data_IF_370511164957
#
_entry.id   IF_370511164957
#
_cell.length_a   1.000
_cell.length_b   1.000
_cell.length_c   1.000
_cell.angle_alpha   90.00
_cell.angle_beta   90.00
_cell.angle_gamma   90.00
#
_symmetry.space_group_name_H-M   'P 1'
#
loop_
_entity.id
_entity.type
_entity.pdbx_description
1 polymer ?
#
# COMPACT_ATOMS: atom_id res chain seq x y z
N UNK A 1 -25.94 -9.70 -22.87
CA UNK A 1 -25.65 -11.36 -22.48
C UNK A 1 -24.23 -11.75 -24.01
N UNK A 2 -23.09 -11.28 -24.05
CA UNK A 2 -22.13 -12.15 -24.71
C UNK A 2 -21.74 -13.59 -24.34
N UNK A 3 -22.22 -14.39 -25.29
CA UNK A 3 -21.99 -15.82 -24.83
C UNK A 3 -20.38 -15.74 -25.05
N UNK A 4 -19.81 -16.06 -24.08
CA UNK A 4 -17.88 -16.61 -24.25
C UNK A 4 -18.13 -17.69 -25.02
N UNK A 5 -17.60 -17.86 -26.51
CA UNK A 5 -17.39 -18.91 -27.06
C UNK A 5 -16.07 -19.59 -26.03
N UNK A 6 -16.19 -20.40 -25.52
CA UNK A 6 -14.99 -21.23 -24.21
C UNK A 6 -14.76 -22.05 -25.77
N UNK A 7 -13.57 -21.91 -26.16
CA UNK A 7 -13.29 -22.46 -27.08
C UNK A 7 -12.16 -23.22 -26.69
N UNK A 8 -11.34 -23.68 -25.60
CA UNK A 8 -10.65 -24.46 -24.58
C UNK A 8 -11.35 -25.13 -23.50
N UNK A 9 -11.19 -26.64 -23.26
CA UNK A 9 -11.97 -27.65 -22.37
C UNK A 9 -11.03 -27.15 -21.19
N UNK A 10 -10.36 -26.71 -21.35
CA UNK A 10 -9.33 -26.53 -19.89
C UNK A 10 -9.83 -25.25 -19.33
N UNK A 11 -10.26 -25.37 -17.87
CA UNK A 11 -11.32 -24.67 -16.61
C UNK A 11 -9.94 -23.82 -16.13
N UNK A 12 -10.41 -22.45 -15.85
CA UNK A 12 -9.50 -22.00 -14.86
C UNK A 12 -9.76 -22.33 -13.31
N UNK A 13 -8.69 -22.05 -12.34
CA UNK A 13 -8.65 -22.23 -11.07
C UNK A 13 -9.99 -21.63 -10.44
N UNK A 14 -10.81 -22.51 -9.47
CA UNK A 14 -12.12 -21.76 -9.18
C UNK A 14 -12.25 -20.57 -8.29
N UNK A 15 -10.65 -20.24 -7.71
CA UNK A 15 -10.62 -19.37 -7.07
C UNK A 15 -10.88 -17.87 -7.90
N UNK A 16 -11.04 -18.02 -9.37
CA UNK A 16 -11.06 -16.93 -9.99
C UNK A 16 -12.49 -16.29 -10.43
N UNK A 17 -13.30 -17.43 -10.16
CA UNK A 17 -14.52 -17.10 -9.98
C UNK A 17 -15.12 -15.98 -8.71
N UNK A 18 -14.35 -16.09 -7.94
CA UNK A 18 -14.79 -15.28 -6.44
C UNK A 18 -14.55 -13.67 -7.06
N UNK A 19 -13.77 -13.58 -7.93
CA UNK A 19 -13.25 -11.97 -8.35
C UNK A 19 -13.59 -11.70 -9.88
N UNK A 20 -13.83 -10.39 -10.21
CA UNK A 20 -13.76 -9.83 -11.28
C UNK A 20 -12.43 -9.17 -11.89
N UNK A 21 -12.58 -9.11 -13.27
CA UNK A 21 -10.82 -7.55 -13.74
C UNK A 21 -11.32 -6.49 -12.96
N UNK A 22 -10.41 -6.01 -12.75
CA UNK A 22 -10.42 -5.10 -11.41
C UNK A 22 -11.22 -3.74 -12.57
N UNK A 23 -12.06 -3.36 -11.34
CA UNK A 23 -13.25 -1.79 -11.71
C UNK A 23 -12.81 -0.99 -12.52
N UNK A 24 -11.18 -0.33 -12.04
CA UNK A 24 -10.62 1.11 -12.82
C UNK A 24 -10.39 0.68 -14.16
N UNK A 25 -9.31 -1.02 -13.94
CA UNK A 25 -9.08 -1.43 -15.81
C UNK A 25 -9.95 -1.17 -16.63
N UNK A 26 -11.15 -1.61 -16.09
CA UNK A 26 -12.52 -1.86 -17.07
C UNK A 26 -13.05 -0.30 -17.28
N UNK A 27 -13.07 0.85 -16.39
CA UNK A 27 -13.37 2.10 -16.57
C UNK A 27 -12.59 2.68 -16.99
N UNK A 28 -11.06 2.67 -17.15
CA UNK A 28 -10.48 3.25 -18.12
C UNK A 28 -10.35 2.72 -19.94
N UNK A 29 -10.96 1.14 -20.35
CA UNK A 29 -11.16 1.06 -21.20
C UNK A 29 -12.10 1.81 -22.15
N UNK A 30 -13.64 2.05 -21.11
CA UNK A 30 -14.72 2.76 -21.14
C UNK A 30 -14.28 4.22 -21.57
N UNK A 31 -13.50 5.10 -20.61
CA UNK A 31 -12.78 6.71 -20.82
C UNK A 31 -12.39 6.49 -22.17
N UNK A 32 -11.41 5.23 -22.15
CA UNK A 32 -10.69 5.66 -23.11
C UNK A 32 -11.36 5.36 -25.04
N UNK A 33 -12.71 4.54 -24.83
CA UNK A 33 -13.51 4.07 -25.92
C UNK A 33 -14.38 5.26 -26.11
N UNK A 34 -14.47 6.18 -24.98
CA UNK A 34 -15.77 7.03 -25.46
C UNK A 34 -15.09 8.02 -25.76
N UNK A 35 -13.15 8.66 -25.41
CA UNK A 35 -12.94 9.36 -25.95
C UNK A 35 -12.09 9.14 -27.47
N UNK A 36 -12.31 8.14 -27.93
CA UNK A 36 -12.03 7.57 -29.20
C UNK A 36 -13.18 8.12 -30.00
N UNK A 37 -14.19 7.93 -29.47
CA UNK A 37 -15.50 8.27 -29.98
C UNK A 37 -15.73 10.08 -30.15
N UNK A 38 -14.67 10.67 -29.97
CA UNK A 38 -14.98 12.02 -29.65
C UNK A 38 -15.44 12.67 -28.74
N UNK A 39 -16.33 12.00 -27.21
CA UNK A 39 -16.51 12.18 -26.41
C UNK A 39 -16.16 13.36 -24.85
N UNK A 40 -14.61 13.97 -25.28
CA UNK A 40 -14.54 14.48 -24.81
C UNK A 40 -14.35 14.17 -23.13
N UNK A 41 -14.43 12.78 -22.56
CA UNK A 41 -14.22 12.71 -21.46
C UNK A 41 -13.42 13.06 -20.65
N UNK A 42 -13.25 14.11 -19.51
CA UNK A 42 -12.35 14.22 -18.43
C UNK A 42 -12.72 13.34 -17.05
N UNK A 43 -11.59 12.31 -16.87
CA UNK A 43 -12.05 11.21 -15.73
C UNK A 43 -11.12 11.80 -14.57
N UNK A 44 -12.06 12.00 -13.46
CA UNK A 44 -12.17 12.33 -12.31
C UNK A 44 -11.57 10.87 -11.59
N UNK A 45 -11.70 9.48 -11.57
CA UNK A 45 -12.42 8.52 -11.16
C UNK A 45 -10.89 7.60 -10.83
N UNK A 46 -9.70 8.53 -11.05
CA UNK A 46 -8.57 8.17 -10.25
C UNK A 46 -7.28 8.98 -10.20
N UNK A 47 -7.18 9.32 -8.52
CA UNK A 47 -6.23 10.12 -8.45
C UNK A 47 -4.57 9.72 -8.53
N UNK A 48 -4.31 10.19 -9.76
CA UNK A 48 -3.07 9.85 -10.48
C UNK A 48 -2.38 11.35 -10.10
N UNK A 49 -0.93 11.46 -9.82
CA UNK A 49 -0.52 12.78 -9.92
C UNK A 49 -0.29 13.14 -11.08
N UNK A 50 -0.80 14.06 -11.62
CA UNK A 50 -0.03 14.94 -13.19
C UNK A 50 0.96 15.90 -13.41
N UNK A 51 1.86 15.59 -11.99
CA UNK A 51 3.35 16.35 -11.92
C UNK A 51 4.38 15.01 -12.10
N UNK A 52 5.67 15.35 -12.84
CA UNK A 52 7.02 14.24 -12.99
C UNK A 52 7.40 14.45 -11.60
N UNK A 53 7.87 13.39 -10.95
CA UNK A 53 8.79 13.58 -10.27
C UNK A 53 10.16 14.31 -10.23
N UNK A 54 10.84 14.92 -9.15
CA UNK A 54 11.85 15.68 -9.30
C UNK A 54 12.75 15.60 -10.31
N UNK A 55 13.48 16.90 -10.99
CA UNK A 55 14.43 16.57 -12.04
C UNK A 55 15.55 16.28 -11.22
N UNK A 56 15.87 16.40 -10.08
CA UNK A 56 17.13 15.44 -8.93
C UNK A 56 16.98 13.88 -9.22
N UNK A 57 15.84 13.54 -8.85
CA UNK A 57 15.55 11.99 -9.04
C UNK A 57 15.25 11.21 -10.82
N UNK A 58 14.99 12.01 -11.49
CA UNK A 58 15.23 11.34 -12.59
C UNK A 58 16.83 11.83 -13.45
N UNK A 59 17.19 12.61 -13.22
CA UNK A 59 19.00 12.53 -13.66
C UNK A 59 19.36 11.66 -12.97
N UNK A 60 19.37 11.10 -11.35
CA UNK A 60 19.70 10.28 -10.71
C UNK A 60 19.73 9.08 -11.72
N UNK A 61 17.96 8.18 -11.51
CA UNK A 61 17.56 7.10 -12.59
C UNK A 61 19.06 7.04 -13.83
N UNK A 62 18.62 8.17 -14.19
CA UNK A 62 19.44 8.44 -16.06
C UNK A 62 21.11 7.95 -16.06
N UNK A 63 21.72 8.37 -14.56
CA UNK A 63 22.74 8.37 -14.59
C UNK A 63 23.22 6.86 -13.74
N UNK A 64 22.83 6.30 -13.03
CA UNK A 64 22.87 5.29 -12.44
C UNK A 64 22.33 4.15 -13.51
N UNK A 65 21.52 4.10 -14.46
CA UNK A 65 20.58 3.28 -15.40
C UNK A 65 22.18 3.16 -16.47
N UNK A 66 23.01 3.77 -16.75
CA UNK A 66 24.02 4.08 -17.24
C UNK A 66 25.41 3.10 -16.93
N UNK A 67 25.59 2.73 -15.64
CA UNK A 67 26.32 2.09 -14.78
C UNK A 67 26.38 0.76 -14.96
N UNK A 68 27.09 -0.30 -15.88
CA UNK A 68 27.14 -1.24 -16.42
C UNK A 68 27.16 -1.94 -15.00
N UNK A 69 27.51 -1.79 -14.19
CA UNK A 69 27.59 -2.79 -12.49
C UNK A 69 26.23 -3.07 -11.78
N UNK A 70 24.78 -1.95 -12.74
CA UNK A 70 24.03 -1.62 -12.13
C UNK A 70 23.05 -2.89 -12.70
N UNK A 71 23.12 -3.55 -13.27
CA UNK A 71 21.92 -4.14 -13.82
C UNK A 71 21.63 -5.90 -13.75
N UNK A 72 22.72 -6.27 -12.64
CA UNK A 72 22.46 -7.64 -12.09
C UNK A 72 21.33 -7.79 -11.09
N UNK A 73 21.23 -9.08 -10.37
CA UNK A 73 19.78 -9.05 -9.71
C UNK A 73 20.40 -8.12 -8.72
N UNK A 74 19.43 -7.88 -7.86
CA UNK A 74 19.49 -7.20 -6.88
C UNK A 74 19.23 -7.91 -5.71
N UNK A 75 19.41 -7.89 -4.23
CA UNK A 75 19.29 -8.10 -3.18
C UNK A 75 17.37 -8.07 -2.84
N UNK A 76 16.83 -8.86 -2.52
CA UNK A 76 15.20 -9.35 -2.59
C UNK A 76 14.82 -8.56 -1.14
N UNK A 77 15.66 -7.83 -0.29
CA UNK A 77 15.16 -6.95 0.80
C UNK A 77 15.45 -5.66 0.23
N UNK A 78 16.13 -5.37 -1.12
CA UNK A 78 16.84 -3.91 -1.64
C UNK A 78 17.82 -3.88 -1.30
N UNK A 79 18.09 -2.42 -1.60
CA UNK A 79 19.79 -2.21 -1.95
C UNK A 79 19.75 -1.66 -0.13
N UNK A 80 20.87 -1.45 -0.02
CA UNK A 80 21.14 -0.63 1.35
C UNK A 80 20.90 0.54 1.52
N UNK A 81 21.37 1.47 0.40
CA UNK A 81 20.61 3.23 0.73
C UNK A 81 19.64 3.00 0.48
N UNK A 82 18.62 2.38 -0.06
CA UNK A 82 17.20 2.59 0.30
C UNK A 82 16.62 2.53 1.02
N UNK A 83 16.85 1.57 1.74
CA UNK A 83 16.38 1.01 3.16
C UNK A 83 16.86 1.82 4.22
N UNK A 84 17.96 2.93 4.29
CA UNK A 84 18.46 3.79 5.13
C UNK A 84 17.31 5.07 5.09
N UNK A 85 17.42 5.53 3.51
CA UNK A 85 17.07 6.32 3.18
C UNK A 85 15.03 6.66 3.76
N UNK A 86 14.67 5.54 3.54
CA UNK A 86 13.25 5.31 4.25
C UNK A 86 13.62 5.47 5.81
N UNK A 87 14.36 4.74 6.74
CA UNK A 87 14.64 4.86 7.70
C UNK A 87 15.16 6.21 8.21
N UNK A 88 15.59 7.01 7.67
CA UNK A 88 16.18 8.41 7.63
C UNK A 88 14.46 9.10 7.63
N UNK A 89 13.72 8.79 6.61
CA UNK A 89 12.53 9.42 6.18
C UNK A 89 11.53 9.42 7.39
N UNK A 90 11.13 8.16 7.65
CA UNK A 90 10.23 7.79 8.96
C UNK A 90 10.97 8.29 9.98
N UNK A 91 12.00 8.44 10.48
CA UNK A 91 12.40 9.31 11.68
C UNK A 91 12.35 11.29 11.55
N UNK A 92 12.15 11.27 10.46
CA UNK A 92 12.27 12.89 10.13
C UNK A 92 10.64 13.64 9.84
N UNK A 93 9.73 13.01 9.25
CA UNK A 93 8.61 13.39 9.28
C UNK A 93 7.75 12.15 10.59
N UNK A 94 7.78 11.19 10.68
CA UNK A 94 6.99 10.59 11.92
C UNK A 94 7.16 10.69 12.90
N UNK A 95 8.83 10.97 13.13
CA UNK A 95 9.65 10.52 14.53
C UNK A 95 9.65 8.79 15.13
N UNK A 96 9.70 8.57 13.55
CA UNK A 96 9.21 6.81 14.00
C UNK A 96 11.23 6.42 13.95
N UNK A 97 11.62 5.79 14.45
CA UNK A 97 13.28 5.23 14.63
C UNK A 97 12.58 3.48 14.05
N UNK A 98 13.42 3.06 12.68
CA UNK A 98 13.63 2.40 12.11
C UNK A 98 14.94 1.50 12.04
N UNK A 99 14.99 -0.14 11.94
CA UNK A 99 16.25 -0.39 11.84
C UNK A 99 16.35 -0.95 10.36
N UNK A 100 17.02 -0.33 9.53
CA UNK A 100 16.87 -0.20 7.79
C UNK A 100 17.14 -1.33 7.49
N UNK A 101 17.91 -2.52 8.54
CA UNK A 101 18.49 -4.06 8.24
C UNK A 101 17.41 -5.31 8.71
N UNK A 102 16.13 -4.74 8.79
CA UNK A 102 15.50 -6.02 9.22
C UNK A 102 13.90 -5.25 9.82
N UNK A 103 13.64 -3.73 9.66
CA UNK A 103 12.59 -3.75 10.09
C UNK A 103 11.27 -2.84 8.64
N UNK A 104 12.47 -2.99 8.07
CA UNK A 104 12.18 -2.62 6.17
C UNK A 104 12.29 -3.13 4.71
N UNK A 105 11.05 -3.65 4.42
CA UNK A 105 11.07 -4.02 3.13
C UNK A 105 10.65 -3.08 2.03
N UNK A 106 11.57 -2.86 1.07
CA UNK A 106 11.13 -2.03 -0.73
C UNK A 106 10.20 -3.32 -1.03
N UNK A 107 9.07 -2.35 -1.55
CA UNK A 107 7.89 -3.05 -2.36
C UNK A 107 8.39 -2.88 -3.88
N UNK A 108 7.55 -3.66 -4.82
CA UNK A 108 7.46 -3.04 -6.55
C UNK A 108 5.77 -2.11 -6.05
N UNK A 109 5.61 -1.13 -5.67
CA UNK A 109 4.97 -0.58 -4.94
C UNK A 109 3.89 -1.20 -4.02
N UNK A 110 3.09 -0.50 -2.95
CA UNK A 110 2.43 -1.23 -2.04
C UNK A 110 1.49 -2.11 -2.35
N UNK A 111 0.91 -2.38 -3.44
CA UNK A 111 -0.22 -3.32 -4.09
C UNK A 111 0.30 -4.64 -4.05
N UNK A 112 1.38 -4.47 -4.42
CA UNK A 112 2.15 -6.07 -4.53
C UNK A 112 2.25 -6.78 -2.54
N UNK A 113 2.76 -5.86 -1.95
CA UNK A 113 2.89 -5.95 -0.12
C UNK A 113 1.26 -6.18 0.80
N UNK A 114 0.07 -6.47 -0.18
CA UNK A 114 -0.87 -5.95 0.03
C UNK A 114 -0.94 -7.91 -0.03
N UNK A 115 -0.23 -8.62 -0.93
CA UNK A 115 -0.82 -9.98 -1.84
C UNK A 115 0.43 -10.61 -0.55
N UNK A 116 1.78 -10.05 -0.72
CA UNK A 116 2.70 -10.84 0.33
C UNK A 116 2.41 -10.81 1.81
N UNK A 117 1.72 -10.03 2.18
CA UNK A 117 1.08 -9.70 4.25
C UNK A 117 -0.30 -10.63 4.05
N UNK A 118 -1.09 -10.66 3.45
CA UNK A 118 -2.09 -11.91 3.33
C UNK A 118 -1.45 -13.18 3.07
N UNK A 119 -0.89 -13.61 2.24
CA UNK A 119 0.14 -14.40 2.43
C UNK A 119 0.78 -15.05 3.66
N UNK A 120 1.41 -13.99 4.15
CA UNK A 120 2.17 -14.64 5.28
C UNK A 120 1.46 -14.75 6.80
N UNK A 121 0.43 -13.83 6.48
CA UNK A 121 -0.60 -14.15 7.97
C UNK A 121 -1.84 -14.19 7.91
N UNK A 122 -2.59 -14.98 6.43
CA UNK A 122 -4.16 -15.41 6.18
C UNK A 122 -4.20 -17.26 5.89
N UNK A 123 -4.42 -17.83 6.38
CA UNK A 123 -4.91 -19.14 5.83
C UNK A 123 -6.03 -19.10 5.32
N UNK A 124 -6.09 -19.72 4.01
CA UNK A 124 -7.76 -20.20 3.77
C UNK A 124 -8.86 -20.64 5.01
N UNK A 125 -9.92 -19.96 4.66
CA UNK A 125 -11.06 -20.08 5.13
C UNK A 125 -10.76 -19.07 7.25
N UNK A 126 -9.68 -18.28 7.36
CA UNK A 126 -9.62 -17.22 7.92
C UNK A 126 -10.16 -15.89 7.52
N UNK A 127 -10.65 -14.86 8.17
CA UNK A 127 -10.81 -14.32 8.16
C UNK A 127 -10.39 -12.93 8.16
N UNK A 128 -10.58 -11.60 7.15
CA UNK A 128 -10.03 -10.29 7.28
C UNK A 128 -10.74 -9.42 6.93
N UNK A 129 -10.89 -8.04 8.29
CA UNK A 129 -11.51 -7.07 8.06
C UNK A 129 -10.88 -5.74 6.60
N UNK A 130 -12.28 -5.49 6.74
CA UNK A 130 -11.73 -4.57 5.43
C UNK A 130 -12.48 -3.36 5.50
N UNK A 131 -11.96 -1.98 5.24
CA UNK A 131 -12.87 -0.94 5.30
C UNK A 131 -13.92 -1.00 4.30
N UNK A 132 -15.41 -0.45 4.59
CA UNK A 132 -16.05 0.20 3.35
C UNK A 132 -16.49 1.38 3.24
N UNK A 133 -16.42 2.38 2.84
CA UNK A 133 -15.98 2.31 1.61
C UNK A 133 -14.21 1.83 1.81
N UNK A 134 -13.40 1.49 1.34
CA UNK A 134 -11.70 1.13 0.74
C UNK A 134 -11.57 0.84 -0.55
N UNK A 135 -10.02 0.69 -0.60
CA UNK A 135 -9.48 -0.06 -1.37
C UNK A 135 -9.60 -1.36 -2.00
N UNK A 136 -10.75 -1.53 -3.19
CA UNK A 136 -11.09 -2.61 -3.33
C UNK A 136 -9.68 -3.70 -3.45
N UNK A 137 -8.86 -3.53 -3.81
CA UNK A 137 -7.84 -4.92 -3.93
C UNK A 137 -7.59 -5.34 -2.15
N UNK A 138 -7.75 -5.23 -1.18
CA UNK A 138 -7.62 -5.45 0.31
C UNK A 138 -9.09 -6.87 0.22
N UNK A 139 -10.34 -6.54 -0.38
CA UNK A 139 -10.94 -7.63 -0.99
C UNK A 139 -10.28 -8.45 -1.73
N UNK A 140 -10.14 -8.17 -2.80
CA UNK A 140 -10.09 -9.18 -4.31
C UNK A 140 -8.87 -10.00 -3.85
N UNK A 141 -7.86 -9.36 -3.24
CA UNK A 141 -6.60 -9.99 -3.13
C UNK A 141 -7.04 -11.35 -2.02
N UNK A 142 -7.60 -10.48 -1.10
CA UNK A 142 -8.15 -11.38 0.40
C UNK A 142 -8.69 -12.59 -0.42
N UNK A 143 -9.90 -12.79 -0.91
CA UNK A 143 -10.98 -13.76 -2.08
C UNK A 143 -10.07 -14.47 -2.87
N UNK A 144 -9.00 -14.06 -3.51
CA UNK A 144 -8.37 -14.71 -4.52
C UNK A 144 -7.07 -16.04 -3.56
N UNK A 145 -7.18 -15.19 -2.75
CA UNK A 145 -6.22 -15.92 -1.29
C UNK A 145 -6.81 -17.30 -0.46
N UNK A 146 -8.55 -17.03 -0.39
CA UNK A 146 -9.39 -17.99 -0.01
C UNK A 146 -9.59 -17.31 1.54
N UNK A 147 -9.56 -16.67 1.53
CA UNK A 147 -9.52 -15.65 2.91
C UNK A 147 -11.13 -14.82 2.93
N UNK A 148 -11.71 -15.09 3.93
CA UNK A 148 -13.27 -14.65 4.42
C UNK A 148 -13.09 -13.17 4.52
N UNK A 149 -13.48 -12.12 3.81
CA UNK A 149 -13.94 -11.04 3.85
C UNK A 149 -14.80 -10.36 5.06
N UNK A 150 -14.60 -9.76 5.86
CA UNK A 150 -15.85 -9.18 6.81
C UNK A 150 -15.62 -7.14 6.53
N UNK A 151 -16.83 -6.77 6.19
CA UNK A 151 -16.51 -5.51 6.05
C UNK A 151 -16.47 -4.69 7.15
N UNK A 152 -15.92 -3.76 7.87
CA UNK A 152 -16.68 -2.62 8.95
C UNK A 152 -17.16 -1.69 8.15
N UNK A 153 -18.31 -0.59 8.40
CA UNK A 153 -18.66 0.34 8.05
C UNK A 153 -17.71 1.61 8.15
N UNK A 154 -17.26 2.39 7.61
CA UNK A 154 -16.76 3.92 7.87
C UNK A 154 -17.83 4.56 7.61
N UNK A 155 -18.53 5.53 8.78
CA UNK A 155 -19.73 6.37 8.10
C UNK A 155 -19.38 7.80 8.19
N UNK A 156 -19.64 8.45 7.70
CA UNK A 156 -19.52 10.34 7.66
C UNK A 156 -19.74 10.90 9.25
N UNK A 157 -20.56 10.52 9.64
CA UNK A 157 -21.08 11.08 11.46
C UNK A 157 -19.93 10.74 12.59
N UNK A 158 -19.17 9.51 11.75
CA UNK A 158 -17.92 8.86 13.04
C UNK A 158 -16.39 9.68 12.04
N UNK A 159 -16.65 10.67 11.34
CA UNK A 159 -15.31 11.13 10.76
C UNK A 159 -14.48 10.38 9.69
N UNK A 160 -15.67 9.42 9.18
CA UNK A 160 -15.10 7.89 8.47
C UNK A 160 -14.07 7.52 9.51
N UNK A 161 -13.89 6.92 10.36
CA UNK A 161 -13.19 6.35 11.61
C UNK A 161 -13.71 4.97 11.42
N UNK A 162 -13.41 3.82 11.86
CA UNK A 162 -14.14 2.54 12.80
C UNK A 162 -14.88 2.63 13.81
N UNK A 163 -16.16 2.41 13.48
CA UNK A 163 -16.93 2.10 15.06
C UNK A 163 -16.42 1.12 15.97
N UNK A 164 -15.75 1.22 17.19
CA UNK A 164 -14.89 0.39 17.94
C UNK A 164 -15.91 -0.59 18.77
N UNK A 165 -17.14 0.50 19.15
CA UNK A 165 -18.34 -0.60 19.47
C UNK A 165 -18.70 -1.61 18.72
N UNK A 166 -18.70 -1.27 17.43
CA UNK A 166 -19.80 -2.54 16.43
C UNK A 166 -18.15 -3.81 16.08
N UNK A 167 -16.74 -3.22 16.23
CA UNK A 167 -15.97 -3.76 16.25
C UNK A 167 -16.18 -4.77 17.23
N UNK A 168 -15.94 -4.29 18.59
CA UNK A 168 -15.73 -5.60 19.83
C UNK A 168 -16.94 -6.15 19.92
N UNK A 169 -18.39 -5.83 19.29
CA UNK A 169 -19.20 -6.39 19.10
C UNK A 169 -18.73 -8.39 18.28
N UNK A 170 -18.04 -7.95 17.13
CA UNK A 170 -17.57 -8.74 16.01
C UNK A 170 -16.97 -10.46 16.93
N UNK A 171 -17.53 -11.43 16.35
CA UNK A 171 -16.85 -12.81 16.33
C UNK A 171 -15.14 -12.18 15.52
N UNK A 172 -14.35 -12.36 16.66
CA UNK A 172 -12.87 -12.09 16.31
C UNK A 172 -12.04 -13.38 16.31
N UNK A 173 -12.68 -14.68 16.44
CA UNK A 173 -11.76 -16.02 16.47
C UNK A 173 -10.99 -16.36 15.60
N UNK A 174 -11.50 -16.11 14.10
CA UNK A 174 -10.63 -16.60 13.12
C UNK A 174 -10.09 -15.10 12.21
N UNK A 175 -10.31 -13.77 12.91
CA UNK A 175 -10.04 -12.83 12.25
C UNK A 175 -8.54 -12.90 12.26
N UNK A 176 -7.35 -12.36 11.56
CA UNK A 176 -6.14 -12.74 11.58
C UNK A 176 -5.63 -11.05 10.85
N UNK A 177 -6.56 -10.14 9.89
CA UNK A 177 -5.91 -8.92 9.72
C UNK A 177 -6.86 -8.19 9.71
N UNK A 178 -6.66 -6.95 10.02
CA UNK A 178 -7.33 -5.71 9.78
C UNK A 178 -6.78 -4.68 8.97
N UNK A 179 -7.52 -4.74 7.84
CA UNK A 179 -6.43 -3.35 6.82
C UNK A 179 -7.34 -2.19 7.28
N UNK A 180 -6.48 -1.02 7.55
CA UNK A 180 -6.76 0.49 7.82
C UNK A 180 -6.22 0.99 6.23
N UNK A 181 -6.70 2.26 6.14
CA UNK A 181 -6.07 3.10 4.90
C UNK A 181 -6.75 4.77 5.52
N UNK A 182 -5.63 5.42 6.13
CA UNK A 182 -4.99 6.68 6.48
C UNK A 182 -4.09 7.50 6.48
N UNK A 183 -4.31 8.96 5.69
CA UNK A 183 -5.37 9.29 5.23
C UNK A 183 -6.32 7.92 4.28
N UNK A 184 -7.51 8.36 4.33
CA UNK A 184 -8.49 7.53 3.82
C UNK A 184 -8.89 7.19 2.28
N UNK A 185 -8.54 6.31 1.70
CA UNK A 185 -9.12 6.90 0.55
C UNK A 185 -10.81 5.48 0.40
N UNK A 186 -11.54 6.57 -0.32
CA UNK A 186 -11.64 7.40 -1.33
C UNK A 186 -11.88 8.88 -0.63
N UNK A 187 -12.78 8.70 1.18
CA UNK A 187 -12.74 9.72 1.95
C UNK A 187 -12.06 10.63 2.14
N UNK A 188 -10.71 10.94 1.98
CA UNK A 188 -9.99 11.43 2.33
C UNK A 188 -9.75 12.24 3.83
N UNK A 189 -10.50 11.13 4.52
CA UNK A 189 -10.51 11.27 6.27
C UNK A 189 -9.02 11.44 6.31
N UNK A 190 -8.46 11.92 7.42
CA UNK A 190 -7.00 11.91 7.88
C UNK A 190 -7.37 10.98 9.10
N UNK A 191 -5.95 10.34 9.48
CA UNK A 191 -5.82 9.91 11.05
C UNK A 191 -5.66 11.14 12.42
N UNK A 192 -6.09 10.63 13.16
CA UNK A 192 -5.87 11.13 14.44
C UNK A 192 -4.86 10.44 15.45
N UNK A 193 -4.02 10.78 16.51
CA UNK A 193 -3.34 10.04 17.29
C UNK A 193 -4.03 9.28 18.36
N UNK A 194 -5.23 9.47 18.64
CA UNK A 194 -5.97 8.74 19.61
C UNK A 194 -6.52 7.62 18.39
N UNK A 195 -7.11 7.97 17.16
CA UNK A 195 -7.59 6.44 16.24
C UNK A 195 -6.57 5.70 16.41
N UNK A 196 -5.13 5.60 16.02
CA UNK A 196 -4.12 5.32 16.05
C UNK A 196 -3.84 4.25 17.62
N UNK A 197 -4.14 5.31 18.80
CA UNK A 197 -3.58 4.18 19.87
C UNK A 197 -4.50 3.59 19.69
N UNK A 198 -6.22 3.51 19.68
CA UNK A 198 -7.01 2.48 19.96
C UNK A 198 -7.27 1.93 19.12
N UNK A 199 -6.65 1.85 17.49
CA UNK A 199 -5.76 0.50 16.97
C UNK A 199 -4.83 0.11 17.22
N UNK A 200 -4.38 0.07 17.95
CA UNK A 200 -2.90 -0.71 18.59
C UNK A 200 -3.43 -1.13 19.97
N UNK A 201 -4.07 -0.58 20.53
CA UNK A 201 -5.02 -1.49 21.68
C UNK A 201 -5.55 -2.22 21.15
N UNK A 202 -6.86 -2.26 20.63
CA UNK A 202 -7.35 -2.75 19.53
C UNK A 202 -7.17 -4.22 19.00
N UNK A 203 -6.16 -4.07 18.15
CA UNK A 203 -5.03 -5.11 17.75
C UNK A 203 -4.46 -6.09 19.12
N UNK A 204 -3.95 -5.69 19.96
CA UNK A 204 -3.14 -6.17 20.88
C UNK A 204 -4.14 -6.84 21.85
N UNK A 205 -5.51 -6.39 22.18
CA UNK A 205 -6.39 -7.31 23.32
C UNK A 205 -6.94 -8.16 22.02
N UNK A 206 -7.36 -8.38 20.78
CA UNK A 206 -8.22 -9.12 20.01
C UNK A 206 -6.78 -9.95 19.27
N UNK A 207 -5.29 -10.27 19.28
CA UNK A 207 -4.76 -10.95 18.78
C UNK A 207 -4.75 -10.52 17.23
N UNK A 208 -4.73 -9.98 16.63
CA UNK A 208 -4.79 -9.57 15.20
C UNK A 208 -3.88 -8.62 14.68
N UNK A 209 -3.56 -8.67 13.18
CA UNK A 209 -2.51 -7.44 13.17
C UNK A 209 -3.10 -6.65 11.94
N UNK A 210 -3.04 -4.72 12.59
CA UNK A 210 -3.04 -4.18 11.49
C UNK A 210 -2.56 -3.55 11.00
N UNK A 211 -2.97 -3.87 9.36
CA UNK A 211 -1.84 -2.86 8.50
C UNK A 211 -2.72 -1.80 8.03
N UNK A 212 -1.96 -0.52 8.44
CA UNK A 212 -1.58 0.74 7.71
C UNK A 212 -1.49 1.12 6.67
N UNK A 213 -2.06 0.93 5.29
CA UNK A 213 -2.04 2.00 3.96
C UNK A 213 -1.66 3.12 4.22
N UNK A 214 -0.33 3.64 3.87
CA UNK A 214 -0.49 5.19 4.01
C UNK A 214 -0.09 6.14 3.39
N UNK A 215 -0.31 5.65 1.76
CA UNK A 215 0.49 6.48 0.65
C UNK A 215 0.02 7.50 0.75
N UNK A 216 -1.27 8.59 1.53
CA UNK A 216 -1.85 9.56 1.10
C UNK A 216 -0.96 11.19 2.16
N UNK A 217 -0.10 10.48 2.51
CA UNK A 217 0.35 11.06 4.03
C UNK A 217 0.76 12.37 4.05
N UNK A 218 1.09 12.94 2.78
CA UNK A 218 1.26 14.26 2.51
C UNK A 218 0.89 14.67 1.47
N UNK A 219 -0.43 14.22 1.54
CA UNK A 219 -1.30 14.75 0.03
C UNK A 219 -2.93 15.75 0.91
N UNK A 220 -2.56 16.63 0.42
CA UNK A 220 -3.32 18.10 1.06
C UNK A 220 -3.84 17.86 3.15
N UNK A 221 -2.32 17.38 3.66
CA UNK A 221 -2.13 17.36 4.73
C UNK A 221 -0.87 17.83 5.97
N UNK A 222 -1.09 18.86 6.27
CA UNK A 222 0.30 19.16 7.45
C UNK A 222 0.43 18.54 8.52
N UNK A 223 0.03 17.33 8.68
CA UNK A 223 0.42 16.41 10.11
C UNK A 223 0.65 15.53 9.96
N UNK A 224 1.31 14.85 8.96
CA UNK A 224 1.54 13.65 8.62
C UNK A 224 1.87 13.18 9.42
N UNK A 225 1.03 11.37 10.10
CA UNK A 225 1.04 10.73 11.41
C UNK A 225 1.57 9.16 10.37
N UNK A 226 2.22 8.28 11.39
CA UNK A 226 2.75 6.74 11.19
C UNK A 226 1.47 6.31 12.41
N UNK A 227 1.00 4.56 11.99
CA UNK A 227 0.80 4.26 13.03
C UNK A 227 1.56 3.65 13.90
N UNK A 228 3.19 3.50 13.68
CA UNK A 228 4.01 3.15 14.23
C UNK A 228 5.01 3.72 15.41
N UNK A 229 3.88 5.17 15.30
CA UNK A 229 4.45 6.62 16.46
C UNK A 229 3.90 5.83 17.37
N UNK A 230 2.85 5.08 17.61
CA UNK A 230 2.26 4.69 18.81
C UNK A 230 3.07 3.73 19.47
N UNK A 231 3.13 3.73 20.48
CA UNK A 231 4.24 3.04 21.96
C UNK A 231 3.44 0.87 21.59
N UNK A 232 4.24 0.46 21.43
CA UNK A 232 4.00 -0.98 21.07
C UNK A 232 3.07 -1.10 19.78
N UNK A 233 2.84 -0.76 18.99
CA UNK A 233 2.73 -0.47 17.92
C UNK A 233 3.54 -1.37 16.56
N UNK A 234 4.89 -1.94 16.55
CA UNK A 234 5.48 -2.34 16.07
C UNK A 234 5.13 -3.88 16.58
N UNK A 235 4.37 -4.27 17.44
CA UNK A 235 4.04 -5.70 18.14
C UNK A 235 3.07 -6.49 17.62
N UNK A 236 2.04 -5.18 16.66
CA UNK A 236 1.11 -6.05 16.05
C UNK A 236 0.53 -5.04 14.49
N UNK A 237 1.31 -4.28 14.68
CA UNK A 237 1.14 -2.99 12.95
C UNK A 237 2.41 -3.40 12.17
N UNK A 238 1.31 -3.48 10.86
CA UNK A 238 2.62 -3.23 10.04
C UNK A 238 2.40 -1.86 9.21
N UNK A 239 2.83 -0.91 8.30
CA UNK A 239 2.57 0.09 7.59
C UNK A 239 3.20 0.22 6.34
N UNK A 240 2.03 0.26 5.29
CA UNK A 240 2.84 0.50 4.62
C UNK A 240 2.80 2.02 3.66
N UNK A 241 3.95 2.36 2.93
CA UNK A 241 4.22 3.43 2.14
C UNK A 241 4.39 3.39 0.66
N UNK A 242 4.14 4.43 -0.15
CA UNK A 242 4.45 4.45 -1.41
C UNK A 242 5.01 5.57 -1.71
N UNK A 243 5.74 5.77 -2.94
CA UNK A 243 6.10 7.10 -3.37
C UNK A 243 5.16 7.64 -4.92
N UNK A 244 4.23 6.48 -5.10
CA UNK A 244 3.27 6.71 -6.02
C UNK A 244 2.54 8.04 -5.89
N UNK A 245 2.29 8.29 -4.75
CA UNK A 245 1.62 9.63 -4.54
C UNK A 245 2.16 11.14 -3.94
N UNK A 246 2.75 10.85 -2.76
CA UNK A 246 3.78 12.15 -2.38
C UNK A 246 5.06 12.60 -3.57
N UNK A 247 5.44 11.47 -4.26
CA UNK A 247 6.64 11.89 -4.71
C UNK A 247 6.47 11.61 -6.60
N UNK A 248 5.22 11.88 -6.73
CA UNK A 248 4.50 11.83 -8.13
C UNK A 248 5.25 10.64 -8.98
N UNK A 249 5.91 9.07 -8.45
CA UNK A 249 6.21 7.95 -9.39
C UNK A 249 4.96 6.86 -9.32
N UNK A 250 4.00 7.27 -9.63
CA UNK A 250 3.18 6.24 -9.45
C UNK A 250 3.20 4.72 -10.62
N UNK A 251 4.11 5.42 -11.70
CA UNK A 251 4.57 4.46 -13.01
C UNK A 251 5.99 3.93 -12.39
N UNK A 252 6.49 4.43 -11.34
CA UNK A 252 7.64 3.66 -11.09
C UNK A 252 8.03 2.31 -9.89
N UNK A 253 6.70 2.24 -9.61
CA UNK A 253 6.28 1.14 -8.83
C UNK A 253 7.42 1.08 -7.55
N UNK A 254 7.23 2.32 -6.80
CA UNK A 254 8.07 1.73 -5.48
C UNK A 254 7.73 2.45 -4.06
N UNK A 255 7.10 1.22 -3.13
CA UNK A 255 6.93 1.68 -1.90
C UNK A 255 7.63 0.70 -0.71
N UNK A 256 7.18 0.56 0.04
CA UNK A 256 7.81 -0.29 1.15
C UNK A 256 6.70 -0.39 2.39
N UNK A 257 7.47 -1.82 3.09
CA UNK A 257 6.25 -2.10 4.35
C UNK A 257 7.40 -1.61 5.80
N UNK A 258 7.20 -1.71 6.57
CA UNK A 258 7.49 -1.36 7.54
C UNK A 258 6.85 -2.09 9.20
N UNK A 259 7.75 -3.10 10.13
CA UNK A 259 6.97 -3.32 10.85
C UNK A 259 8.18 -3.90 11.69
N UNK A 260 7.74 -4.49 13.03
CA UNK A 260 8.90 -5.66 13.33
C UNK A 260 9.49 -6.75 12.72
N UNK A 261 11.32 -6.77 13.25
CA UNK A 261 11.82 -7.81 12.39
C UNK A 261 11.46 -9.22 12.08
N UNK A 262 10.50 -9.73 12.97
CA UNK A 262 9.31 -11.30 12.70
C UNK A 262 9.03 -11.10 11.56
N UNK A 263 7.89 -10.05 11.22
CA UNK A 263 7.14 -9.97 10.27
C UNK A 263 7.16 -9.67 9.20
N UNK A 264 8.44 -8.32 9.35
CA UNK A 264 9.27 -8.58 7.74
C UNK A 264 9.91 -9.58 7.51
N UNK A 265 10.39 -10.43 8.51
CA UNK A 265 11.10 -12.11 7.65
C UNK A 265 10.23 -12.47 7.10
N UNK A 266 8.86 -12.90 7.80
CA UNK A 266 8.29 -13.39 7.72
C UNK A 266 7.43 -12.98 5.52
N UNK A 267 7.06 -11.67 6.06
CA UNK A 267 7.01 -11.56 4.86
C UNK A 267 7.85 -11.64 3.79
N UNK A 268 9.02 -11.73 3.83
CA UNK A 268 9.88 -11.72 3.08
C UNK A 268 10.21 -13.21 2.26
N UNK A 269 9.85 -14.04 3.22
CA UNK A 269 9.75 -15.87 2.94
C UNK A 269 8.74 -15.35 1.80
N UNK A 270 7.85 -14.59 1.98
CA UNK A 270 7.06 -15.03 0.60
C UNK A 270 7.36 -14.27 -0.86
N UNK A 271 8.18 -13.11 -0.36
CA UNK A 271 8.34 -11.89 -1.58
C UNK A 271 9.24 -12.86 -2.36
N UNK A 272 10.34 -13.48 -1.30
CA UNK A 272 11.07 -13.96 -2.40
C UNK A 272 11.25 -15.27 -3.13
N UNK A 273 10.19 -15.77 -3.05
CA UNK A 273 9.75 -16.52 -3.73
C UNK A 273 8.78 -16.46 -5.13
N UNK A 274 8.05 -15.01 -4.93
CA UNK A 274 7.33 -14.39 -5.84
C UNK A 274 7.96 -13.14 -7.23
N UNK A 275 8.81 -12.72 -6.72
CA UNK A 275 9.58 -11.57 -7.25
C UNK A 275 11.30 -11.53 -6.84
N UNK A 276 11.72 -10.92 -7.88
CA UNK A 276 13.31 -10.72 -7.52
C UNK A 276 13.46 -8.89 -7.09
N UNK A 277 14.70 -8.82 -6.62
CA UNK A 277 15.08 -7.37 -6.39
C UNK A 277 15.02 -6.41 -7.45
N UNK A 278 14.37 -5.76 -7.20
CA UNK A 278 14.13 -4.30 -8.06
C UNK A 278 15.33 -3.56 -8.72
N UNK A 279 15.54 -2.84 -9.92
CA UNK A 279 16.18 -2.34 -10.53
C UNK A 279 17.09 -1.09 -9.96
N UNK A 280 18.83 -1.69 -10.21
CA UNK A 280 19.75 -0.94 -8.79
C UNK A 280 19.13 0.89 -8.81
N UNK A 281 18.79 1.27 -10.73
CA UNK A 281 19.12 2.49 -10.38
C UNK A 281 17.46 3.10 -10.25
N UNK A 282 16.73 2.60 -10.54
CA UNK A 282 15.20 3.25 -9.35
C UNK A 282 15.27 2.59 -7.77
N UNK A 283 15.85 2.15 -7.49
CA UNK A 283 16.36 2.09 -5.91
C UNK A 283 16.94 3.30 -5.80
N UNK A 284 18.16 4.02 -6.28
CA UNK A 284 19.18 5.05 -5.86
C UNK A 284 17.89 5.86 -6.24
N UNK A 285 17.48 6.50 -7.43
CA UNK A 285 16.34 7.21 -7.16
C UNK A 285 15.23 7.44 -6.72
N UNK A 286 15.03 6.76 -5.93
CA UNK A 286 13.88 6.73 -5.06
C UNK A 286 14.68 7.27 -3.65
N UNK A 287 16.06 6.33 -3.47
CA UNK A 287 16.99 6.98 -2.15
C UNK A 287 16.78 8.48 -2.10
N UNK A 288 17.26 9.12 -3.78
CA UNK A 288 17.32 10.40 -3.72
C UNK A 288 16.29 11.44 -3.63
N UNK A 289 14.71 10.58 -3.78
CA UNK A 289 13.74 11.36 -3.71
C UNK A 289 13.19 11.60 -2.35
N UNK A 290 13.20 10.58 -1.97
CA UNK A 290 13.33 10.45 -0.06
C UNK A 290 13.74 11.68 0.54
N UNK A 291 14.98 12.30 0.09
CA UNK A 291 15.59 13.81 0.63
C UNK A 291 14.64 14.80 0.66
N UNK A 292 13.87 14.76 -0.43
CA UNK A 292 12.33 15.63 -0.01
C UNK A 292 12.51 16.13 0.87
N UNK A 293 12.47 18.06 0.83
CA UNK A 293 12.12 18.71 2.36
C UNK A 293 10.73 18.95 2.12
N UNK A 294 10.36 19.88 2.77
CA UNK A 294 8.97 20.45 2.96
C UNK A 294 8.41 20.99 1.74
N UNK A 295 8.94 21.53 1.16
CA UNK A 295 8.73 22.77 -0.03
C UNK A 295 8.37 21.70 -1.22
N UNK A 296 9.29 20.73 -1.11
CA UNK A 296 8.49 20.09 -2.17
C UNK A 296 7.16 19.50 -1.83
N UNK A 297 6.54 18.87 -0.53
CA UNK A 297 5.35 18.80 -0.21
C UNK A 297 4.25 19.74 -0.58
N UNK A 298 4.91 20.85 -0.13
CA UNK A 298 3.81 22.06 -0.24
C UNK A 298 3.96 22.36 -1.65
N UNK A 299 4.88 22.18 -2.80
CA UNK A 299 4.57 22.75 -3.81
C UNK A 299 3.64 21.50 -4.68
N UNK A 300 3.73 20.51 -4.30
CA UNK A 300 2.77 19.77 -5.06
C UNK A 300 0.87 19.70 -4.12
N UNK A 301 1.34 20.22 -2.74
CA UNK A 301 -0.10 20.35 -2.46
C UNK A 301 -0.97 22.00 -2.97
N UNK A 302 0.06 22.69 -3.71
CA UNK A 302 -0.53 23.80 -4.20
C UNK A 302 -1.04 23.95 -5.59
N UNK A 303 -0.97 22.89 -6.17
CA UNK A 303 -1.09 22.26 -7.65
C UNK A 303 -2.28 21.92 -7.67
#
# INVERSE_FOLDING_TARGET
>A
MQTENQTSKIKPADRLASVSEYYFSKKLKEVAQMNAEGKDVISLGIGSPDMPPSEATIQTLCREAQNPDGHGYMPYVGIPELRRSFAAWYKKWYGVELNPNTEIQPLIGSKEGILHVTLAFVNPGEQVLVPNPGYPTYTSLSKILGAEVINYNLKEENGWMPDFDELEKMDMSRVKLMWTNYPNMPTGANATPELYAKLVDFARRKDIVIVNDNPYSFILNDHPLSILSVPGAKECCIEFNSMSKSHNMPGWRIGMLASNADFVQWILKVKSNIDSGMFRAMQLAAANALEAEQEWYDGNNKN
#
